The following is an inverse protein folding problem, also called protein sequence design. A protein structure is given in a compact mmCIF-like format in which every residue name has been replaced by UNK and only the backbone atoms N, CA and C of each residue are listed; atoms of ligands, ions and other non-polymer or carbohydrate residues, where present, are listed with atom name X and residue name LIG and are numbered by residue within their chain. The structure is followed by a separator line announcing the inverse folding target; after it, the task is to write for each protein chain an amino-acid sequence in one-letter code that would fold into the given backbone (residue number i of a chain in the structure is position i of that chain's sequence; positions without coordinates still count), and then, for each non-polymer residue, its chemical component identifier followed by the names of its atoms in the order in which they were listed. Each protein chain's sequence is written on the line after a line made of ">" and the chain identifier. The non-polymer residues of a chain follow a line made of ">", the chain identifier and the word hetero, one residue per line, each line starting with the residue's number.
data_IF_060952256853
#
_entry.id   IF_060952256853
#
_cell.length_a   1.000
_cell.length_b   1.000
_cell.length_c   1.000
_cell.angle_alpha   90.00
_cell.angle_beta   90.00
_cell.angle_gamma   90.00
#
_symmetry.space_group_name_H-M   'P 1'
#
loop_
_entity.id
_entity.type
_entity.pdbx_description
1 polymer ?
#
# COMPACT_ATOMS: atom_id res chain seq x y z
N UNK A 1 -2.07 0.50 10.54
CA UNK A 1 -2.56 0.67 9.64
C UNK A 1 -3.06 -0.59 8.45
N UNK A 2 -2.64 -1.25 8.60
CA UNK A 2 -3.10 -2.54 7.90
C UNK A 2 -4.46 -2.80 7.86
N UNK A 3 -4.88 -2.75 9.24
CA UNK A 3 -6.38 -3.10 9.84
C UNK A 3 -6.98 -2.15 8.21
N UNK A 4 -7.44 -1.09 7.88
CA UNK A 4 -8.27 -0.45 6.99
C UNK A 4 -8.19 -0.70 6.02
N UNK A 5 -6.38 -0.71 5.69
CA UNK A 5 -5.90 -0.98 4.30
C UNK A 5 -6.60 -2.42 3.52
N UNK A 6 -6.72 -3.47 4.15
CA UNK A 6 -7.18 -4.53 4.12
C UNK A 6 -8.60 -5.12 4.43
N UNK A 7 -8.27 -5.04 5.59
CA UNK A 7 -10.07 -5.07 6.54
C UNK A 7 -11.31 -4.56 5.64
N UNK A 8 -11.24 -3.25 5.40
CA UNK A 8 -12.44 -2.16 4.46
C UNK A 8 -12.75 -2.89 3.52
N UNK A 9 -11.83 -3.04 2.73
CA UNK A 9 -11.68 -3.36 0.67
C UNK A 9 -12.34 -4.91 1.15
N UNK A 10 -11.81 -5.75 2.01
CA UNK A 10 -12.05 -7.52 2.01
C UNK A 10 -13.51 -7.50 2.94
N UNK A 11 -13.65 -6.64 3.56
CA UNK A 11 -15.08 -6.69 4.42
C UNK A 11 -16.54 -6.61 3.38
N UNK A 12 -16.14 -5.79 2.51
CA UNK A 12 -16.72 -4.66 1.32
C UNK A 12 -17.22 -5.99 0.26
N UNK A 13 -16.16 -6.44 -0.47
CA UNK A 13 -16.07 -7.53 -1.15
C UNK A 13 -16.92 -8.68 -0.57
N UNK A 14 -16.44 -8.94 0.33
CA UNK A 14 -17.11 -11.07 1.17
C UNK A 14 -18.38 -10.17 1.14
N UNK A 15 -18.90 -9.26 1.86
CA UNK A 15 -20.72 -8.93 1.53
C UNK A 15 -21.26 -8.97 0.65
N UNK A 16 -20.23 -8.30 -0.52
CA UNK A 16 -20.81 -8.20 -1.61
C UNK A 16 -21.33 -9.68 -2.53
N UNK A 17 -20.17 -10.66 -2.12
CA UNK A 17 -20.05 -11.85 -2.57
C UNK A 17 -21.36 -12.87 -1.59
N UNK A 18 -21.74 -12.26 -0.52
CA UNK A 18 -22.76 -13.11 -0.37
C UNK A 18 -24.09 -12.80 -0.42
N UNK A 19 -24.07 -12.06 -1.11
CA UNK A 19 -25.82 -10.87 -1.53
C UNK A 19 -25.72 -11.40 -2.88
N UNK A 20 -24.50 -11.94 -3.75
CA UNK A 20 -25.03 -12.95 -4.81
C UNK A 20 -25.09 -14.17 -4.32
N UNK A 21 -24.23 -14.74 -3.68
CA UNK A 21 -24.86 -15.81 -3.19
C UNK A 21 -26.40 -16.32 -2.70
N UNK A 22 -26.49 -15.56 -2.28
CA UNK A 22 -27.94 -15.36 -1.56
C UNK A 22 -29.07 -14.88 -2.57
N UNK A 23 -29.33 -13.83 -3.82
CA UNK A 23 -29.52 -13.78 -4.86
C UNK A 23 -29.83 -15.03 -5.89
N UNK A 24 -28.37 -15.63 -6.15
CA UNK A 24 -28.77 -17.08 -7.09
C UNK A 24 -29.29 -17.56 -6.02
N UNK A 25 -29.60 -17.72 -4.96
CA UNK A 25 -30.13 -19.21 -3.90
C UNK A 25 -31.78 -18.76 -4.19
N UNK A 26 -32.00 -17.80 -4.56
CA UNK A 26 -33.39 -17.06 -4.50
C UNK A 26 -34.06 -16.86 -5.79
N UNK A 27 -32.87 -16.59 -6.66
CA UNK A 27 -33.57 -16.99 -8.25
C UNK A 27 -33.60 -15.08 -8.38
N UNK A 28 -33.05 -14.26 -7.94
CA UNK A 28 -33.49 -12.82 -7.47
C UNK A 28 -32.30 -12.08 -8.17
N UNK A 29 -32.32 -11.72 -9.81
CA UNK A 29 -31.03 -10.60 -9.92
C UNK A 29 -30.90 -9.93 -9.51
N UNK A 30 -31.63 -8.55 -8.51
CA UNK A 30 -31.81 -7.80 -8.21
C UNK A 30 -30.44 -7.63 -7.09
N UNK A 31 -30.72 -9.08 -6.51
CA UNK A 31 -29.59 -9.16 -5.18
C UNK A 31 -28.38 -9.48 -5.66
N UNK A 32 -28.17 -9.95 -7.01
CA UNK A 32 -27.18 -10.03 -7.62
C UNK A 32 -26.39 -9.69 -8.42
N UNK A 33 -26.98 -8.37 -8.91
CA UNK A 33 -26.62 -7.12 -9.54
C UNK A 33 -25.48 -6.12 -8.08
N UNK A 34 -26.82 -5.61 -7.29
CA UNK A 34 -26.48 -5.50 -5.95
C UNK A 34 -25.10 -5.88 -5.52
N UNK A 35 -25.04 -7.24 -5.20
CA UNK A 35 -23.88 -7.93 -4.75
C UNK A 35 -22.35 -7.66 -5.93
N UNK A 36 -22.89 -7.87 -6.97
CA UNK A 36 -21.68 -7.29 -7.94
C UNK A 36 -21.16 -5.97 -7.81
N UNK A 37 -21.88 -5.06 -7.67
CA UNK A 37 -21.73 -3.25 -7.52
C UNK A 37 -20.81 -3.24 -6.31
N UNK A 38 -20.88 -4.27 -4.62
CA UNK A 38 -20.25 -4.17 -3.65
C UNK A 38 -19.00 -5.25 -4.25
N UNK A 39 -18.97 -5.92 -4.65
CA UNK A 39 -17.22 -6.51 -4.90
C UNK A 39 -16.99 -5.77 -5.88
N UNK A 40 -17.27 -4.92 -6.98
CA UNK A 40 -17.07 -4.27 -7.46
C UNK A 40 -15.86 -2.54 -7.03
N UNK A 41 -17.00 -2.09 -5.76
CA UNK A 41 -16.38 -1.25 -5.12
C UNK A 41 -15.31 -1.61 -3.91
N UNK A 42 -15.34 -3.01 -2.89
CA UNK A 42 -14.44 -3.65 -2.86
C UNK A 42 -12.98 -3.83 -3.50
N UNK A 43 -12.89 -4.38 -4.98
CA UNK A 43 -11.89 -4.03 -5.49
C UNK A 43 -11.33 -3.06 -5.87
N UNK A 44 -12.28 -1.86 -6.42
CA UNK A 44 -11.48 -0.45 -6.17
C UNK A 44 -10.87 0.03 -5.41
N UNK A 45 -11.40 -0.02 -4.02
CA UNK A 45 -10.92 0.44 -2.90
C UNK A 45 -9.66 -0.48 -2.74
N UNK A 46 -9.49 -1.56 -2.47
CA UNK A 46 -8.19 -2.29 -2.68
C UNK A 46 -6.85 -1.93 -3.87
N UNK A 47 -7.79 -1.88 -5.03
CA UNK A 47 -6.82 -1.35 -5.70
C UNK A 47 -6.13 0.40 -5.60
N UNK A 48 -7.21 1.06 -5.30
CA UNK A 48 -6.53 2.03 -4.92
C UNK A 48 -5.43 2.76 -3.85
N UNK A 49 -6.27 1.48 -2.79
CA UNK A 49 -5.03 1.07 -1.34
C UNK A 49 -3.57 0.69 -2.11
N UNK A 50 -3.77 -0.09 -2.77
CA UNK A 50 -2.23 -0.79 -3.63
C UNK A 50 -1.35 0.59 -4.42
N UNK A 51 -2.14 1.28 -5.03
CA UNK A 51 -1.60 2.75 -5.45
C UNK A 51 -0.90 3.66 -5.11
N UNK A 52 -1.33 3.51 -3.51
CA UNK A 52 -1.14 4.43 -2.54
C UNK A 52 0.00 4.11 -2.34
N UNK A 53 0.78 2.75 -1.32
CA UNK A 53 1.65 2.12 -1.25
C UNK A 53 2.64 2.29 -2.11
N UNK A 54 2.41 2.17 -3.53
CA UNK A 54 3.21 2.20 -4.55
C UNK A 54 4.23 3.42 -4.64
N UNK A 55 3.06 4.56 -4.55
CA UNK A 55 3.69 5.74 -4.63
C UNK A 55 4.14 6.38 -3.51
N UNK A 56 4.17 6.03 -2.45
CA UNK A 56 4.66 6.43 -1.14
C UNK A 56 6.24 5.80 -1.31
N UNK A 57 6.09 4.31 -1.83
CA UNK A 57 8.03 4.06 -2.08
C UNK A 57 8.55 4.39 -3.18
N UNK A 58 8.44 5.53 -3.94
CA UNK A 58 9.02 6.11 -4.74
C UNK A 58 9.44 7.88 -4.14
N UNK A 59 8.82 7.87 -2.76
CA UNK A 59 8.95 9.31 -2.33
C UNK A 59 10.51 8.82 -1.35
N UNK A 60 10.37 7.64 -0.85
CA UNK A 60 12.17 7.63 -0.03
C UNK A 60 13.32 7.39 -0.84
N UNK A 61 12.79 7.15 -2.45
CA UNK A 61 14.12 6.89 -3.13
C UNK A 61 14.47 7.96 -3.53
N UNK A 62 13.49 8.91 -3.90
CA UNK A 62 13.35 10.43 -4.22
C UNK A 62 14.29 11.36 -2.83
N UNK A 63 13.78 10.91 -2.08
CA UNK A 63 14.65 11.42 -0.42
C UNK A 63 16.08 11.08 0.05
N UNK A 64 16.13 9.86 -0.43
CA UNK A 64 17.47 9.12 -0.17
C UNK A 64 18.51 10.14 -1.07
N UNK A 65 18.10 10.17 -2.51
CA UNK A 65 18.61 10.70 -3.81
C UNK A 65 19.48 12.18 -3.44
N UNK A 66 17.63 12.70 -2.93
CA UNK A 66 18.54 14.34 -2.71
C UNK A 66 19.27 14.61 -1.41
N UNK A 67 18.90 13.90 -0.60
CA UNK A 67 20.07 13.78 0.79
C UNK A 67 21.36 13.45 0.43
N UNK A 68 21.87 12.22 -0.73
CA UNK A 68 23.25 12.30 -1.22
C UNK A 68 23.24 13.45 -2.03
N UNK A 69 22.65 13.94 -2.61
CA UNK A 69 23.04 15.45 -3.48
C UNK A 69 23.67 16.49 -2.67
N UNK A 70 22.79 16.37 -1.77
CA UNK A 70 23.08 17.53 -0.59
C UNK A 70 24.41 16.91 -0.06
N UNK A 71 24.56 15.85 0.68
CA UNK A 71 25.68 15.71 1.05
C UNK A 71 27.18 15.85 -0.10
N UNK A 72 26.91 15.51 -1.28
CA UNK A 72 28.00 15.58 -2.17
C UNK A 72 28.72 17.27 -2.23
N UNK A 73 27.19 18.04 -2.36
CA UNK A 73 27.39 19.47 -2.43
C UNK A 73 28.68 20.45 -1.01
N UNK A 74 28.07 19.20 -0.46
CA UNK A 74 28.75 19.49 1.04
C UNK A 74 30.25 19.11 1.39
N UNK A 75 30.53 18.06 0.59
CA UNK A 75 31.68 17.35 0.93
C UNK A 75 32.64 17.03 -0.42
N UNK A 76 32.07 17.24 -1.39
CA UNK A 76 32.64 17.25 -2.65
C UNK A 76 32.65 15.60 -3.44
N UNK A 77 32.34 14.88 -2.23
CA UNK A 77 32.09 13.15 -2.30
C UNK A 77 30.75 12.80 -2.39
N UNK A 78 30.68 11.68 -2.98
CA UNK A 78 29.13 11.04 -2.71
C UNK A 78 29.21 9.82 -1.50
N UNK A 79 27.95 10.05 -0.61
CA UNK A 79 28.13 8.93 0.64
C UNK A 79 28.85 7.70 0.45
N UNK A 80 28.41 6.89 -0.78
CA UNK A 80 28.81 5.57 -0.75
C UNK A 80 30.51 5.32 -1.11
N UNK A 81 30.99 6.47 -1.33
CA UNK A 81 32.36 6.44 -1.42
C UNK A 81 33.11 6.85 0.15
N UNK A 82 32.61 6.52 0.74
CA UNK A 82 33.05 7.02 2.22
C UNK A 82 33.45 5.17 2.48
N UNK A 83 34.44 5.28 3.19
CA UNK A 83 35.24 3.75 3.21
C UNK A 83 34.45 3.37 4.95
N UNK A 84 33.08 3.12 4.81
CA UNK A 84 32.74 2.90 5.71
C UNK A 84 31.22 2.73 6.26
N UNK A 85 30.47 3.39 4.59
CA UNK A 85 28.97 3.37 4.74
C UNK A 85 28.24 2.13 4.26
N UNK A 86 28.87 0.92 4.20
CA UNK A 86 28.28 -0.01 3.50
C UNK A 86 27.47 -1.05 4.61
N UNK A 87 27.11 -0.34 6.19
CA UNK A 87 26.04 -0.19 6.95
C UNK A 87 26.15 0.20 8.30
N UNK A 88 25.42 0.98 8.54
CA UNK A 88 24.55 2.20 9.38
C UNK A 88 23.37 0.75 9.97
N UNK A 89 23.99 0.36 11.52
CA UNK A 89 22.88 -0.57 12.57
C UNK A 89 21.83 0.61 12.28
N UNK A 90 20.62 0.24 12.39
CA UNK A 90 19.63 1.26 13.05
C UNK A 90 19.94 1.54 14.72
N UNK A 91 19.81 3.28 14.60
CA UNK A 91 20.38 3.69 16.17
C UNK A 91 19.01 3.60 16.69
N UNK A 92 19.16 2.41 17.97
CA UNK A 92 17.91 2.09 18.78
C UNK A 92 18.31 1.06 19.69
N UNK A 93 18.70 1.11 20.60
CA UNK A 93 19.24 -0.05 21.61
C UNK A 93 19.72 -0.27 22.68
N UNK A 94 19.63 1.44 23.66
CA UNK A 94 19.51 1.66 25.04
C UNK A 94 18.67 1.27 25.77
N UNK A 95 18.67 0.16 26.30
CA UNK A 95 18.07 -0.57 27.60
C UNK A 95 18.52 -1.92 28.49
#
# INVERSE_FOLDING_TARGET
>A
MKVVRFWLPLVVTVIGVALMVVGFARGDIVWVEGGAGFVGAGLSVWLLSGFYLMSTRGETDRDDEDEARAYFDRHGRWPADEPGAGRRPPAGGER
#
